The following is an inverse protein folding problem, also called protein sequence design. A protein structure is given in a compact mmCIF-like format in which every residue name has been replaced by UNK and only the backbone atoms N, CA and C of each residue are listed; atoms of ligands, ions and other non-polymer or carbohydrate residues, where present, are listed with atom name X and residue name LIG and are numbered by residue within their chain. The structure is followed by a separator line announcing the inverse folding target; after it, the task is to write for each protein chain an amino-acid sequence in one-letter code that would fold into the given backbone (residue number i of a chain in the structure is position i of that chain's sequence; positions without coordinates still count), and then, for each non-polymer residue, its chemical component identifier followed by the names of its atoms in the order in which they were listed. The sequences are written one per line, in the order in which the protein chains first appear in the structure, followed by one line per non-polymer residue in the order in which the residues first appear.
data_IF_251711870218
#
_entry.id   IF_251711870218
#
_cell.length_a   1.000
_cell.length_b   1.000
_cell.length_c   1.000
_cell.angle_alpha   90.00
_cell.angle_beta   90.00
_cell.angle_gamma   90.00
#
_symmetry.space_group_name_H-M   'P 1'
#
loop_
_entity.id
_entity.type
_entity.pdbx_description
1 polymer ?
#
# COMPACT_ATOMS: atom_id res chain seq x y z
N UNK A 1 -5.21 -0.38 18.46
CA UNK A 1 -4.99 1.38 18.34
C UNK A 1 -5.16 2.01 17.71
N UNK A 2 -7.07 2.00 17.17
CA UNK A 2 -7.47 3.01 16.78
C UNK A 2 -8.20 4.06 17.27
N UNK A 3 -8.06 4.06 18.97
CA UNK A 3 -8.65 5.36 19.41
C UNK A 3 -8.03 6.67 19.01
N UNK A 4 -6.77 6.55 18.49
CA UNK A 4 -5.94 7.92 18.23
C UNK A 4 -6.49 8.67 17.37
N UNK A 5 -7.49 8.97 17.19
CA UNK A 5 -8.08 10.15 16.26
C UNK A 5 -7.32 11.38 15.79
N UNK A 6 -6.11 11.87 16.26
CA UNK A 6 -5.48 12.82 15.95
C UNK A 6 -3.77 12.28 15.26
N UNK A 7 -3.83 11.00 15.45
CA UNK A 7 -2.34 10.63 15.05
C UNK A 7 -2.39 11.11 13.33
N UNK A 8 -1.26 11.49 13.46
CA UNK A 8 -0.88 11.97 12.18
C UNK A 8 0.79 11.56 11.09
N UNK A 9 1.21 10.36 12.06
CA UNK A 9 2.20 9.94 12.33
C UNK A 9 2.36 8.32 12.27
N UNK A 10 2.33 7.35 11.95
CA UNK A 10 2.62 5.99 12.69
C UNK A 10 3.89 5.33 12.17
N UNK A 11 4.98 4.86 13.10
CA UNK A 11 6.11 4.38 12.60
C UNK A 11 6.33 2.82 12.94
N UNK A 12 6.47 1.90 12.29
CA UNK A 12 6.79 0.88 13.44
C UNK A 12 7.96 0.30 12.43
N UNK A 13 8.91 -0.55 13.17
CA UNK A 13 10.45 -0.46 12.61
C UNK A 13 10.72 -1.69 13.75
N UNK A 14 11.30 -3.10 13.17
CA UNK A 14 12.08 -3.78 13.47
C UNK A 14 11.07 -5.00 14.67
N UNK A 15 10.10 -5.09 13.94
CA UNK A 15 8.99 -6.05 15.31
C UNK A 15 8.54 -7.06 14.42
N UNK A 16 10.21 -8.08 14.62
CA UNK A 16 9.91 -9.04 13.98
C UNK A 16 8.83 -10.27 13.87
N UNK A 17 8.56 -9.65 15.27
CA UNK A 17 7.32 -10.97 15.94
C UNK A 17 5.79 -10.44 15.69
N UNK A 18 5.95 -8.94 14.81
CA UNK A 18 4.59 -8.86 14.52
C UNK A 18 3.72 -8.78 13.38
N UNK A 19 2.70 -10.03 14.10
CA UNK A 19 2.37 -10.73 12.45
C UNK A 19 0.89 -9.76 12.10
N UNK A 20 -0.32 -9.13 13.34
CA UNK A 20 -1.12 -8.48 12.49
C UNK A 20 -1.09 -7.43 13.23
N UNK A 21 -1.68 -6.43 12.52
CA UNK A 21 -2.03 -5.24 13.53
C UNK A 21 -3.61 -5.16 13.91
N UNK A 22 -3.84 -5.49 15.22
CA UNK A 22 -5.30 -5.80 15.59
C UNK A 22 -6.36 -4.53 15.94
N UNK A 23 -7.74 -4.38 15.51
CA UNK A 23 -8.56 -3.48 15.21
C UNK A 23 -9.77 -4.00 16.18
N UNK A 24 -10.51 -2.75 16.85
CA UNK A 24 -12.05 -3.21 16.93
C UNK A 24 -13.21 -2.67 16.54
N UNK A 25 -14.43 -3.70 16.29
CA UNK A 25 -15.84 -3.12 15.46
C UNK A 25 -16.44 -2.45 16.74
N UNK A 26 -17.14 -1.59 16.46
CA UNK A 26 -17.60 -1.28 15.52
C UNK A 26 -16.63 0.23 14.66
N UNK A 27 -15.84 -0.34 13.42
CA UNK A 27 -15.35 1.23 12.94
C UNK A 27 -16.04 1.27 11.87
N UNK A 28 -16.94 2.75 12.00
CA UNK A 28 -17.11 3.29 10.51
C UNK A 28 -16.20 3.71 10.12
N UNK A 29 -15.92 2.88 8.54
CA UNK A 29 -14.87 2.89 7.66
C UNK A 29 -14.10 3.92 7.83
N UNK A 30 -14.56 5.16 7.61
CA UNK A 30 -13.87 6.70 8.24
C UNK A 30 -13.50 7.12 9.94
N UNK A 31 -13.32 5.79 10.35
CA UNK A 31 -12.68 6.20 11.96
C UNK A 31 -11.38 5.18 12.02
N UNK A 32 -10.74 4.35 11.13
CA UNK A 32 -9.53 3.98 11.09
C UNK A 32 -8.30 4.69 10.89
N UNK A 33 -8.22 5.28 12.14
CA UNK A 33 -7.13 6.53 11.65
C UNK A 33 -7.39 7.74 11.20
N UNK A 34 -8.39 8.72 11.37
CA UNK A 34 -8.90 9.47 10.10
C UNK A 34 -7.73 10.42 9.74
N UNK A 35 -7.16 10.82 10.99
CA UNK A 35 -6.00 11.72 10.74
C UNK A 35 -4.52 11.90 10.13
N UNK A 36 -4.31 10.22 9.74
CA UNK A 36 -2.80 9.20 9.78
C UNK A 36 -2.54 9.93 8.11
N UNK A 37 -1.20 10.84 8.11
CA UNK A 37 -0.83 11.21 7.20
C UNK A 37 0.55 10.45 6.51
N UNK A 38 0.96 9.90 7.50
CA UNK A 38 2.32 9.08 7.34
C UNK A 38 2.48 7.79 7.97
N UNK A 39 2.69 6.79 7.11
CA UNK A 39 2.49 5.63 7.89
C UNK A 39 4.13 4.74 6.70
N UNK A 40 4.82 4.41 7.90
CA UNK A 40 6.25 3.84 7.79
C UNK A 40 6.65 2.15 8.81
N UNK A 41 6.29 1.36 7.87
CA UNK A 41 6.82 -0.06 8.21
C UNK A 41 8.39 0.02 7.32
N UNK A 42 9.28 -0.76 8.73
CA UNK A 42 10.90 -1.05 8.10
C UNK A 42 11.16 -2.13 9.31
N UNK A 43 11.67 -3.14 8.25
CA UNK A 43 12.14 -4.74 9.12
C UNK A 43 11.12 -5.34 9.61
N UNK A 44 9.58 -5.25 9.39
CA UNK A 44 8.58 -5.91 10.32
C UNK A 44 8.34 -7.42 9.46
N UNK A 45 9.54 -8.39 9.45
CA UNK A 45 9.52 -9.67 8.08
C UNK A 45 8.15 -10.18 8.47
N UNK A 46 7.71 -10.81 9.57
CA UNK A 46 6.50 -11.33 9.65
C UNK A 46 4.94 -10.45 9.76
N UNK A 47 5.05 -9.10 9.18
CA UNK A 47 4.01 -8.90 9.32
C UNK A 47 2.97 -8.88 8.12
N UNK A 48 1.51 -9.44 8.40
CA UNK A 48 1.00 -9.71 7.10
C UNK A 48 -0.25 -8.59 7.40
N UNK A 49 -0.67 -7.64 7.86
CA UNK A 49 -1.23 -6.54 7.84
C UNK A 49 -2.44 -6.70 9.07
N UNK A 50 -3.83 -6.11 9.00
CA UNK A 50 -4.29 -5.82 9.70
C UNK A 50 -5.45 -6.89 10.09
N UNK A 51 -5.87 -7.27 11.19
CA UNK A 51 -6.81 -7.99 11.30
C UNK A 51 -7.58 -7.87 12.41
N UNK A 52 -9.61 -8.33 12.57
CA UNK A 52 -10.25 -7.82 13.49
C UNK A 52 -9.92 -8.59 14.87
N UNK A 53 -10.33 -8.08 15.88
CA UNK A 53 -9.63 -9.16 17.39
C UNK A 53 -10.88 -9.94 17.83
N UNK A 54 -11.69 -10.09 16.80
CA UNK A 54 -12.70 -11.20 16.87
C UNK A 54 -12.65 -12.60 16.55
N UNK A 55 -11.94 -12.18 15.35
CA UNK A 55 -11.75 -13.52 14.08
C UNK A 55 -11.43 -14.86 14.55
N UNK A 56 -11.30 -15.18 15.77
CA UNK A 56 -10.99 -16.51 16.70
C UNK A 56 -12.22 -17.40 16.49
N UNK A 57 -11.94 -18.73 16.14
CA UNK A 57 -12.27 -20.02 16.37
C UNK A 57 -13.60 -19.77 15.56
N UNK A 58 -13.43 -20.92 14.43
CA UNK A 58 -13.97 -22.04 13.61
C UNK A 58 -14.35 -21.05 12.11
N UNK A 59 -14.29 -20.10 11.23
CA UNK A 59 -14.63 -19.17 10.04
C UNK A 59 -13.41 -19.51 9.14
N UNK A 60 -13.63 -21.03 8.94
CA UNK A 60 -12.77 -21.54 7.70
C UNK A 60 -13.42 -20.71 6.30
N UNK A 61 -13.80 -19.21 6.45
CA UNK A 61 -14.39 -18.67 5.36
C UNK A 61 -12.77 -17.28 5.85
N UNK A 62 -12.26 -17.25 4.44
CA UNK A 62 -11.70 -16.75 3.95
C UNK A 62 -12.01 -14.98 3.88
N UNK A 63 -12.82 -14.29 4.51
CA UNK A 63 -13.04 -13.63 4.58
C UNK A 63 -12.77 -12.35 5.69
N UNK A 64 -11.76 -12.22 5.72
CA UNK A 64 -11.11 -11.28 6.40
C UNK A 64 -9.83 -10.33 5.49
N UNK A 65 -10.59 -9.49 4.70
CA UNK A 65 -9.32 -8.78 4.23
C UNK A 65 -9.68 -6.99 4.45
N UNK A 66 -8.61 -6.68 4.93
CA UNK A 66 -8.71 -5.17 5.35
C UNK A 66 -9.31 -4.28 4.22
N UNK A 67 -9.97 -4.49 3.06
CA UNK A 67 -10.09 -4.02 1.93
C UNK A 67 -11.45 -3.30 2.10
N UNK A 68 -11.87 -3.45 3.45
CA UNK A 68 -13.06 -2.39 3.75
C UNK A 68 -12.23 -1.30 4.97
N UNK A 69 -11.04 -1.42 5.08
CA UNK A 69 -10.18 0.03 5.99
C UNK A 69 -9.86 0.51 4.62
N UNK A 70 -9.39 1.98 4.80
CA UNK A 70 -9.04 3.27 4.60
C UNK A 70 -8.52 4.07 4.97
N UNK A 71 -7.05 4.30 4.80
CA UNK A 71 -6.36 5.47 5.63
C UNK A 71 -6.64 6.88 4.16
N UNK A 72 -7.90 7.31 4.38
CA UNK A 72 -7.97 8.77 3.81
C UNK A 72 -7.30 9.92 3.58
N UNK A 73 -6.41 10.42 4.51
CA UNK A 73 -5.99 11.16 4.85
C UNK A 73 -4.05 10.67 4.31
N UNK A 74 -4.09 9.32 4.22
CA UNK A 74 -2.50 9.24 4.08
C UNK A 74 -2.00 9.75 2.68
N UNK A 75 -0.48 10.13 2.89
CA UNK A 75 -0.08 10.76 1.72
C UNK A 75 1.76 10.63 1.10
N UNK A 76 2.17 10.04 2.38
CA UNK A 76 3.42 9.42 2.37
C UNK A 76 2.88 7.93 3.45
N UNK A 77 4.01 6.93 2.44
CA UNK A 77 3.68 5.74 2.71
C UNK A 77 5.03 5.00 2.78
N UNK A 78 5.80 4.70 3.40
CA UNK A 78 7.12 4.15 3.52
C UNK A 78 7.09 2.43 3.96
N UNK A 79 7.27 1.19 2.99
CA UNK A 79 7.50 -0.25 3.47
C UNK A 79 8.48 -0.87 2.64
N UNK A 80 9.48 -1.06 3.84
CA UNK A 80 11.10 -1.85 3.77
C UNK A 80 11.02 -2.68 4.04
N UNK A 81 11.26 -4.22 3.39
CA UNK A 81 11.67 -5.47 4.69
C UNK A 81 10.54 -5.37 5.32
N UNK A 82 9.44 -5.37 4.52
CA UNK A 82 8.18 -6.05 5.30
C UNK A 82 7.50 -7.28 4.09
N UNK A 83 8.04 -8.33 4.34
CA UNK A 83 8.03 -9.31 3.11
C UNK A 83 6.98 -10.13 3.33
N UNK A 84 6.18 -10.58 4.21
CA UNK A 84 4.88 -10.89 4.55
C UNK A 84 3.44 -9.90 4.48
N UNK A 85 4.17 -8.60 4.25
CA UNK A 85 2.95 -8.03 4.04
C UNK A 85 1.87 -7.77 2.77
N UNK A 86 0.53 -8.12 2.65
CA UNK A 86 -0.07 -8.74 1.96
C UNK A 86 -1.59 -7.99 2.21
N UNK A 87 -2.25 -7.64 2.84
CA UNK A 87 -2.92 -7.00 3.30
C UNK A 87 -2.80 -5.33 4.13
N UNK A 88 -3.08 -4.56 3.19
CA UNK A 88 -3.27 -2.85 3.53
C UNK A 88 -4.37 -2.45 3.29
N UNK A 89 -4.95 -1.70 4.49
CA UNK A 89 -5.80 -0.66 3.87
C UNK A 89 -5.98 0.61 3.18
N UNK A 90 -6.74 0.50 2.22
CA UNK A 90 -6.78 1.34 1.10
C UNK A 90 -6.15 2.72 1.32
N UNK A 91 -5.51 3.23 0.63
CA UNK A 91 -4.96 4.82 0.80
C UNK A 91 -5.13 5.56 -0.76
N UNK A 92 -6.24 6.18 -0.81
CA UNK A 92 -6.82 6.59 -1.87
C UNK A 92 -6.09 8.28 -2.33
N UNK A 93 -5.52 8.77 -1.10
CA UNK A 93 -4.93 10.22 -1.43
C UNK A 93 -3.51 10.19 -1.44
N UNK A 94 -2.40 9.13 -1.35
CA UNK A 94 -1.13 9.32 -1.81
C UNK A 94 -0.60 9.95 -3.01
N UNK A 95 -0.56 11.10 -2.29
CA UNK A 95 -0.19 12.39 -2.83
C UNK A 95 1.70 13.14 -2.79
N UNK A 96 1.96 12.67 -1.93
CA UNK A 96 3.53 13.09 -1.86
C UNK A 96 4.61 12.02 -2.13
N UNK A 97 4.73 10.50 -1.13
CA UNK A 97 5.61 9.83 -1.14
C UNK A 97 5.32 8.53 -1.09
N UNK A 98 5.65 7.74 -1.77
CA UNK A 98 5.57 6.34 -1.60
C UNK A 98 7.14 5.26 -2.18
N UNK A 99 7.95 4.44 -0.78
CA UNK A 99 8.82 4.20 -0.73
C UNK A 99 8.57 2.94 -0.52
N UNK A 100 8.60 1.45 -1.73
CA UNK A 100 7.95 0.26 -1.55
C UNK A 100 9.30 -0.27 -1.73
N UNK A 101 10.06 -1.04 -1.13
CA UNK A 101 11.34 -1.91 -1.26
C UNK A 101 11.13 -3.05 -0.91
N UNK A 102 11.66 -4.32 -1.31
CA UNK A 102 11.75 -5.53 -0.68
C UNK A 102 10.25 -6.09 -0.04
N UNK A 103 9.17 -5.44 -0.47
CA UNK A 103 7.71 -5.91 0.26
C UNK A 103 7.07 -6.69 -1.26
N UNK A 104 5.87 -7.13 -1.18
CA UNK A 104 5.30 -7.88 -1.90
C UNK A 104 4.21 -6.69 -1.92
N UNK A 105 3.67 -6.93 -3.45
CA UNK A 105 3.13 -5.98 -3.99
C UNK A 105 1.98 -6.29 -4.19
N UNK A 106 1.07 -7.18 -3.10
CA UNK A 106 -0.14 -7.48 -2.56
C UNK A 106 -0.72 -6.53 -1.32
N UNK A 107 0.75 -5.85 -0.91
CA UNK A 107 0.04 -4.34 -0.07
C UNK A 107 -0.31 -3.38 -0.68
N UNK A 108 -0.18 -3.49 -2.27
CA UNK A 108 -1.12 -2.18 -2.81
C UNK A 108 -1.60 -2.56 -4.22
N UNK A 109 -2.39 -3.99 -3.72
CA UNK A 109 -3.43 -4.19 -4.48
C UNK A 109 -4.66 -3.39 -4.49
N UNK A 110 -5.30 -3.44 -3.31
CA UNK A 110 -6.36 -2.95 -2.97
C UNK A 110 -6.98 -1.41 -3.67
N UNK A 111 -5.35 -0.85 -3.05
CA UNK A 111 -5.45 0.77 -3.70
C UNK A 111 -5.09 0.70 -5.27
N UNK A 112 -4.77 0.12 -6.02
CA UNK A 112 -4.22 0.37 -7.22
C UNK A 112 -6.00 -0.11 -7.64
N UNK A 113 -6.29 -1.31 -7.80
CA UNK A 113 -7.57 -1.57 -8.36
C UNK A 113 -8.95 -0.75 -7.92
N UNK A 114 -8.58 0.21 -7.12
CA UNK A 114 -9.71 1.39 -6.87
C UNK A 114 -10.55 2.27 -8.42
N UNK A 115 -9.46 1.92 -9.69
CA UNK A 115 -9.95 2.59 -10.77
C UNK A 115 -11.52 2.17 -11.16
N UNK A 116 -12.29 3.59 -11.38
CA UNK A 116 -13.35 3.34 -12.06
C UNK A 116 -14.66 3.06 -11.10
N UNK A 117 -14.34 2.78 -9.41
CA UNK A 117 -15.08 3.13 -8.41
C UNK A 117 -16.01 4.15 -8.72
N UNK A 118 -17.45 4.15 -8.98
CA UNK A 118 -18.45 5.33 -9.62
C UNK A 118 -18.52 6.15 -7.93
N UNK A 119 -18.03 5.52 -6.77
CA UNK A 119 -17.97 6.52 -5.54
C UNK A 119 -16.75 6.97 -5.04
N UNK A 120 -16.49 7.99 -5.15
CA UNK A 120 -15.39 8.99 -4.43
C UNK A 120 -14.17 9.61 -4.98
N UNK A 121 -13.67 9.40 -6.07
CA UNK A 121 -12.46 9.23 -6.75
C UNK A 121 -12.68 10.40 -7.93
N UNK A 122 -11.94 11.55 -8.47
CA UNK A 122 -12.10 12.14 -9.14
C UNK A 122 -10.75 11.81 -9.87
N UNK A 123 -9.67 10.82 -9.66
CA UNK A 123 -8.44 11.06 -10.23
C UNK A 123 -8.42 9.28 -10.09
N UNK A 124 -7.48 8.91 -10.75
CA UNK A 124 -6.94 7.54 -10.98
C UNK A 124 -5.73 7.00 -9.53
N UNK A 125 -5.59 5.93 -9.16
CA UNK A 125 -4.91 5.82 -8.27
C UNK A 125 -3.50 6.17 -8.16
N UNK A 126 -2.92 6.73 -7.04
CA UNK A 126 -1.70 7.16 -7.54
C UNK A 126 -1.15 8.71 -8.35
N UNK A 127 -2.16 9.40 -8.72
CA UNK A 127 -1.78 10.39 -9.95
C UNK A 127 -1.50 11.39 -9.40
N UNK A 128 -1.75 12.11 -8.02
CA UNK A 128 -0.93 12.84 -7.52
C UNK A 128 0.55 12.54 -6.63
N UNK A 129 0.55 11.36 -6.71
CA UNK A 129 2.31 10.80 -6.60
C UNK A 129 3.47 12.03 -6.94
N UNK A 130 4.48 12.17 -5.89
CA UNK A 130 5.33 12.87 -6.69
C UNK A 130 6.39 12.42 -6.34
N UNK A 131 6.61 11.30 -5.52
CA UNK A 131 7.91 10.83 -4.84
C UNK A 131 7.64 9.39 -5.19
N UNK A 132 8.73 8.94 -6.14
CA UNK A 132 8.31 7.06 -6.13
C UNK A 132 10.05 6.60 -6.19
N UNK A 133 9.79 5.21 -5.02
CA UNK A 133 10.92 4.40 -4.94
C UNK A 133 10.50 3.09 -4.93
N UNK A 134 10.87 2.16 -5.87
CA UNK A 134 10.44 1.13 -5.62
C UNK A 134 11.17 0.07 -6.28
N UNK A 135 11.36 -0.87 -5.86
CA UNK A 135 12.50 -2.06 -5.86
C UNK A 135 12.64 -3.54 -5.07
N UNK A 136 13.46 -4.46 -5.32
CA UNK A 136 13.75 -5.42 -4.13
C UNK A 136 13.46 -6.64 -5.19
N UNK A 137 14.00 -7.71 -4.59
CA UNK A 137 13.71 -9.11 -5.15
C UNK A 137 12.34 -9.57 -5.50
N UNK A 138 11.79 -9.28 -4.21
CA UNK A 138 10.03 -9.37 -4.08
C UNK A 138 9.45 -9.30 -4.58
N UNK A 139 9.80 -7.83 -5.72
CA UNK A 139 8.35 -7.17 -6.48
C UNK A 139 8.62 -8.12 -7.17
N UNK A 140 7.28 -8.29 -7.43
CA UNK A 140 6.96 -9.14 -8.98
C UNK A 140 5.80 -7.98 -9.93
N UNK A 141 6.60 -7.68 -10.58
CA UNK A 141 6.20 -6.39 -11.65
C UNK A 141 5.05 -6.98 -12.45
N UNK A 142 4.55 -8.01 -12.53
CA UNK A 142 3.39 -8.54 -13.07
C UNK A 142 1.92 -8.83 -12.77
N UNK A 143 2.22 -7.92 -11.39
CA UNK A 143 0.80 -8.34 -10.91
C UNK A 143 0.42 -7.05 -10.52
N UNK A 144 1.59 -5.99 -10.83
CA UNK A 144 0.90 -4.48 -11.24
C UNK A 144 -0.12 -4.36 -12.25
N UNK A 145 -0.98 -3.61 -12.00
CA UNK A 145 -1.76 -3.30 -13.36
C UNK A 145 -1.14 -2.69 -14.08
N UNK A 146 -1.74 -3.28 -15.73
CA UNK A 146 -0.47 -2.72 -16.80
C UNK A 146 -0.07 -1.51 -17.27
N UNK A 147 -1.03 -0.51 -16.63
CA UNK A 147 -0.60 0.62 -16.82
C UNK A 147 -0.54 1.67 -15.77
N UNK A 148 -0.31 1.12 -14.16
CA UNK A 148 -0.20 1.81 -13.36
C UNK A 148 0.71 3.09 -13.42
N UNK A 149 1.66 2.97 -13.78
CA UNK A 149 2.85 4.05 -14.51
C UNK A 149 2.38 4.87 -15.32
N UNK A 150 0.91 4.82 -16.04
CA UNK A 150 0.53 6.16 -16.63
C UNK A 150 -0.38 6.77 -15.73
N UNK A 151 -0.93 6.65 -15.00
CA UNK A 151 -1.47 7.05 -13.80
C UNK A 151 -0.61 8.01 -12.84
N UNK A 152 0.63 8.05 -13.16
CA UNK A 152 1.57 8.68 -12.37
C UNK A 152 2.09 10.37 -13.06
N UNK A 153 0.94 10.93 -13.11
CA UNK A 153 0.65 11.97 -13.55
C UNK A 153 1.80 13.12 -13.41
N UNK A 154 1.88 13.28 -12.53
CA UNK A 154 2.33 14.27 -10.86
C UNK A 154 4.14 14.08 -10.92
N UNK A 155 4.68 13.12 -11.01
CA UNK A 155 5.77 12.19 -10.67
C UNK A 155 6.80 12.91 -10.88
N UNK A 156 7.16 13.82 -10.13
CA UNK A 156 9.09 14.57 -9.90
C UNK A 156 10.21 13.72 -9.04
N UNK A 157 9.75 12.64 -9.01
CA UNK A 157 11.03 11.88 -8.66
C UNK A 157 10.48 10.53 -8.92
N UNK A 158 11.53 9.77 -9.14
CA UNK A 158 11.36 8.33 -10.10
C UNK A 158 12.98 7.55 -9.66
N UNK A 159 12.76 6.39 -8.39
CA UNK A 159 14.23 5.64 -8.42
C UNK A 159 13.87 4.46 -8.38
N UNK A 160 14.60 3.43 -8.77
CA UNK A 160 14.72 1.85 -8.67
C UNK A 160 15.42 1.22 -7.91
N UNK A 161 15.22 0.13 -7.04
CA UNK A 161 16.00 -0.21 -6.13
C UNK A 161 16.00 -1.67 -6.35
N UNK A 162 17.83 -2.04 -6.52
CA UNK A 162 17.74 -3.85 -6.74
C UNK A 162 16.66 -4.40 -7.49
N UNK A 163 16.30 -4.41 -8.69
CA UNK A 163 15.60 -4.60 -10.11
C UNK A 163 16.80 -5.52 -10.82
N UNK A 164 16.53 -6.62 -10.84
CA UNK A 164 17.11 -7.91 -12.01
C UNK A 164 16.89 -6.87 -13.37
N UNK A 165 17.45 -7.20 -14.43
CA UNK A 165 17.92 -6.85 -15.71
C UNK A 165 15.83 -6.74 -16.34
N UNK A 166 15.62 -8.15 -15.71
CA UNK A 166 14.27 -8.95 -16.65
C UNK A 166 13.09 -7.91 -15.81
N UNK A 167 12.92 -8.10 -14.88
CA UNK A 167 12.16 -6.96 -13.98
C UNK A 167 12.31 -5.43 -14.29
N UNK A 168 13.71 -4.96 -14.75
CA UNK A 168 13.67 -3.63 -15.51
C UNK A 168 13.05 -3.41 -16.84
N UNK A 169 13.58 -4.68 -17.66
CA UNK A 169 12.94 -5.06 -19.17
C UNK A 169 11.16 -4.45 -18.90
N UNK A 170 10.79 -5.14 -18.37
CA UNK A 170 9.62 -5.64 -17.95
C UNK A 170 8.77 -4.01 -17.77
N UNK A 171 9.30 -3.40 -16.85
CA UNK A 171 9.09 -2.07 -16.57
C UNK A 171 9.48 -0.81 -17.95
N UNK A 172 10.25 -1.16 -18.57
CA UNK A 172 10.97 -0.33 -19.54
C UNK A 172 9.79 -0.30 -20.60
N UNK A 173 9.51 -1.30 -20.81
CA UNK A 173 8.27 -1.57 -21.80
C UNK A 173 7.21 -0.62 -21.34
N UNK A 174 6.51 -0.35 -20.31
CA UNK A 174 5.33 0.58 -20.20
C UNK A 174 5.65 1.79 -20.27
N UNK A 175 7.04 2.34 -19.57
CA UNK A 175 7.92 3.69 -20.84
C UNK A 175 7.52 4.04 -22.34
N UNK A 176 8.28 3.08 -22.89
CA UNK A 176 8.32 2.91 -24.63
C UNK A 176 6.62 3.20 -25.32
N UNK A 177 5.67 2.64 -24.44
CA UNK A 177 4.16 2.47 -25.49
C UNK A 177 3.65 3.59 -25.01
N UNK A 178 4.10 4.53 -24.36
CA UNK A 178 3.95 6.33 -24.51
C UNK A 178 4.08 7.34 -25.46
N UNK A 179 5.16 7.32 -26.07
CA UNK A 179 5.46 7.57 -27.49
C UNK A 179 4.66 7.18 -28.60
N UNK A 180 4.04 7.04 -28.84
CA UNK A 180 2.72 6.42 -29.93
C UNK A 180 1.45 6.81 -29.90
#
# INVERSE_FOLDING_TARGET
MERLPFLKSLSIHSLDELEFIYYEEPLLSESFFPSLEKLKFVMCGELRGWRRMRDDVNDDDNSSPSYHLSFPRLSELCISNCEMLTHMPTFPKLDKELIFKFARVEALEGTLNMVGSKHLIEFPPLSMLRYLEIGGYHLNVKKLPKDWVRNLTSLEYLAFYDLDSKKFQEIEIWFKDNFN
#
